data_IF_808718824388
#
_entry.id   IF_808718824388
#
_cell.length_a   1.000
_cell.length_b   1.000
_cell.length_c   1.000
_cell.angle_alpha   90.00
_cell.angle_beta   90.00
_cell.angle_gamma   90.00
#
_symmetry.space_group_name_H-M   'P 1'
#
loop_
_entity.id
_entity.type
_entity.pdbx_description
1 polymer ?
#
# COMPACT_ATOMS: atom_id res chain seq x y z
N UNK A 1 -24.30 11.30 -0.72
CA UNK A 1 -23.05 10.91 -1.41
C UNK A 1 -22.09 10.46 -0.28
N UNK A 2 -21.29 9.20 0.26
CA UNK A 2 -20.34 9.36 0.75
C UNK A 2 -19.18 8.72 0.25
N UNK A 3 -18.55 9.93 0.31
CA UNK A 3 -17.29 10.40 -0.51
C UNK A 3 -16.12 8.93 -0.06
N UNK A 4 -15.98 8.09 -0.39
CA UNK A 4 -14.78 6.64 -0.08
C UNK A 4 -13.83 7.32 0.52
N UNK A 5 -13.66 7.66 1.88
CA UNK A 5 -12.46 7.88 2.99
C UNK A 5 -11.08 7.63 2.51
N UNK A 6 -10.87 8.42 1.60
CA UNK A 6 -9.57 7.85 1.42
C UNK A 6 -8.71 8.52 2.43
N UNK A 7 -8.85 7.53 3.17
CA UNK A 7 -7.37 7.55 4.73
C UNK A 7 -6.42 6.08 3.60
N UNK A 8 -5.71 7.11 2.56
CA UNK A 8 -4.63 8.18 3.18
C UNK A 8 -4.07 7.65 4.15
N UNK A 9 -3.19 6.48 3.65
CA UNK A 9 -2.14 5.90 4.25
C UNK A 9 -0.71 6.76 4.03
N UNK A 10 -1.77 8.45 4.85
CA UNK A 10 -1.04 9.49 5.09
C UNK A 10 -0.11 9.18 6.54
N UNK A 11 0.24 8.33 6.74
CA UNK A 11 0.91 7.44 8.27
C UNK A 11 2.41 8.19 8.12
N UNK A 12 2.45 9.29 8.09
CA UNK A 12 3.86 9.87 8.59
C UNK A 12 4.91 9.21 9.44
N UNK A 13 5.54 8.57 8.26
CA UNK A 13 6.94 7.99 8.82
C UNK A 13 8.03 8.80 7.71
N UNK A 14 8.26 10.00 8.56
CA UNK A 14 9.35 10.60 7.99
C UNK A 14 10.92 10.03 8.53
N UNK A 15 11.50 9.33 7.65
CA UNK A 15 12.51 8.57 7.23
C UNK A 15 13.22 9.20 7.26
N UNK A 16 14.69 9.15 7.72
CA UNK A 16 16.06 9.99 7.24
C UNK A 16 16.52 9.07 6.02
N UNK A 17 16.08 10.14 4.69
CA UNK A 17 16.90 9.73 3.38
C UNK A 17 18.27 10.32 3.22
N UNK A 18 19.45 8.98 3.18
CA UNK A 18 20.91 9.01 3.18
C UNK A 18 21.50 9.77 1.79
N UNK A 19 20.39 10.15 0.81
CA UNK A 19 20.68 10.95 -0.09
C UNK A 19 19.96 12.30 0.12
N UNK A 20 19.01 12.68 0.69
CA UNK A 20 18.65 14.03 0.89
C UNK A 20 19.31 14.57 2.42
N UNK A 21 19.86 13.72 3.24
CA UNK A 21 20.23 13.95 4.11
C UNK A 21 19.62 14.46 5.50
N UNK A 22 18.31 14.67 4.98
CA UNK A 22 17.01 15.36 5.89
C UNK A 22 15.86 14.19 6.04
N UNK A 23 15.24 14.27 6.94
CA UNK A 23 13.99 13.80 7.52
C UNK A 23 12.97 13.91 6.40
N UNK A 24 13.13 13.18 5.54
CA UNK A 24 11.95 13.06 4.38
C UNK A 24 10.68 12.14 4.54
N UNK A 25 9.17 12.88 4.16
CA UNK A 25 8.43 11.86 4.15
C UNK A 25 8.60 10.76 3.37
N UNK A 26 8.53 9.53 3.85
CA UNK A 26 8.59 8.11 2.97
C UNK A 26 7.32 7.76 2.34
N UNK A 27 6.87 7.10 1.19
CA UNK A 27 5.85 6.57 0.76
C UNK A 27 5.90 5.08 1.17
N UNK A 28 5.41 4.15 1.73
CA UNK A 28 4.95 2.73 1.08
C UNK A 28 4.49 2.86 -0.08
N UNK A 29 5.21 1.41 -0.37
CA UNK A 29 4.17 0.78 -1.38
C UNK A 29 4.92 -0.75 -1.44
N UNK A 30 3.54 -1.36 -1.77
CA UNK A 30 3.26 -2.94 -1.59
C UNK A 30 4.21 -3.37 -3.17
N UNK A 31 4.95 -3.90 -2.63
CA UNK A 31 5.90 -4.67 -3.51
C UNK A 31 5.67 -6.08 -4.03
N UNK A 32 5.01 -7.04 -2.59
CA UNK A 32 4.53 -8.15 -2.89
C UNK A 32 3.59 -8.73 -2.06
N UNK A 33 2.40 -9.15 -2.79
CA UNK A 33 1.33 -10.16 -1.60
C UNK A 33 1.94 -11.25 -1.37
N UNK A 34 1.84 -11.55 -0.59
CA UNK A 34 2.14 -13.62 -0.16
C UNK A 34 1.10 -13.48 0.83
N UNK A 35 0.25 -14.57 0.83
CA UNK A 35 -0.35 -15.78 1.65
C UNK A 35 -0.28 -15.51 3.29
N UNK A 36 1.27 -15.38 3.12
CA UNK A 36 1.57 -14.87 4.97
C UNK A 36 1.91 -13.99 4.71
N UNK A 37 2.03 -13.14 4.14
CA UNK A 37 2.12 -11.81 4.74
C UNK A 37 2.61 -10.50 3.20
N UNK A 38 2.03 -9.73 3.62
CA UNK A 38 2.13 -8.59 2.93
C UNK A 38 3.90 -7.72 2.62
N UNK A 39 4.88 -7.77 1.97
CA UNK A 39 6.03 -7.15 1.63
C UNK A 39 5.74 -5.29 1.10
N UNK A 40 6.24 -4.79 1.88
CA UNK A 40 6.20 -3.00 1.62
C UNK A 40 7.42 -2.37 1.48
N UNK A 41 8.12 -1.61 0.47
CA UNK A 41 8.97 -0.95 0.64
C UNK A 41 8.81 0.66 1.06
N UNK A 42 9.48 0.96 1.81
CA UNK A 42 9.72 2.74 1.91
C UNK A 42 10.63 3.20 1.15
N UNK A 43 9.39 4.05 -0.09
CA UNK A 43 11.10 5.27 -0.62
C UNK A 43 10.65 6.47 -0.29
N UNK A 44 11.62 7.46 -0.34
CA UNK A 44 11.92 8.63 -0.20
C UNK A 44 11.04 9.16 -1.29
N UNK A 45 9.88 10.02 -0.84
CA UNK A 45 9.17 10.73 -2.15
C UNK A 45 9.64 11.88 -2.88
N UNK A 46 10.67 12.27 -1.98
CA UNK A 46 11.50 13.68 -2.94
C UNK A 46 12.58 12.82 -4.02
N UNK A 47 13.26 12.04 -3.32
CA UNK A 47 14.38 11.29 -4.47
C UNK A 47 14.18 9.89 -4.95
N UNK A 48 12.95 9.09 -4.38
CA UNK A 48 12.88 8.10 -4.44
C UNK A 48 13.52 6.78 -3.76
N UNK A 49 14.25 6.84 -3.37
CA UNK A 49 15.70 6.28 -2.96
C UNK A 49 14.64 5.21 -1.62
N UNK A 50 15.02 3.97 -1.80
CA UNK A 50 14.88 2.91 -0.65
C UNK A 50 15.12 3.37 0.67
N UNK A 51 14.91 4.13 1.48
CA UNK A 51 14.89 3.94 2.54
C UNK A 51 14.52 3.10 3.91
N UNK A 52 13.71 1.72 3.55
CA UNK A 52 13.95 0.53 4.31
C UNK A 52 12.63 -0.11 3.65
N UNK A 53 12.52 -1.31 4.43
CA UNK A 53 11.13 -2.62 3.76
C UNK A 53 10.71 -2.72 5.57
N UNK A 54 9.16 -2.84 5.11
CA UNK A 54 8.43 -4.10 5.90
C UNK A 54 7.45 -5.09 5.55
N UNK A 55 7.88 -6.18 6.38
CA UNK A 55 6.98 -7.28 6.06
C UNK A 55 6.02 -7.52 6.44
N UNK A 56 4.72 -7.17 6.45
CA UNK A 56 3.94 -7.17 7.40
C UNK A 56 3.79 -8.56 7.68
N UNK A 57 3.05 -9.48 8.74
CA UNK A 57 2.64 -10.71 8.53
C UNK A 57 0.86 -10.93 8.27
N UNK A 58 0.32 -9.97 7.88
CA UNK A 58 -1.10 -9.41 7.63
C UNK A 58 -1.67 -10.05 6.21
N UNK A 59 -2.43 -11.41 5.80
CA UNK A 59 -2.92 -11.79 4.98
C UNK A 59 -4.09 -11.04 3.97
N UNK A 60 -5.01 -9.49 4.82
CA UNK A 60 -5.89 -8.95 4.46
C UNK A 60 -5.73 -9.00 3.15
N UNK A 61 -4.28 -8.35 2.43
CA UNK A 61 -3.93 -7.80 1.16
C UNK A 61 -4.12 -8.50 0.35
N UNK A 62 -3.18 -10.15 0.82
CA UNK A 62 -3.84 -11.22 -0.39
C UNK A 62 -4.86 -11.75 -0.59
N UNK A 63 -5.85 -11.11 0.41
CA UNK A 63 -7.05 -11.70 0.27
C UNK A 63 -7.73 -10.91 -0.38
N UNK A 64 -7.26 -9.77 -0.41
CA UNK A 64 -7.78 -8.43 -1.38
C UNK A 64 -7.60 -8.85 -2.71
N UNK A 65 -6.51 -8.83 -3.01
CA UNK A 65 -5.93 -8.93 -4.60
C UNK A 65 -6.54 -10.24 -4.84
N UNK A 66 -6.90 -11.91 -3.88
CA UNK A 66 -6.84 -13.13 -4.80
C UNK A 66 -8.56 -12.86 -4.99
N UNK A 67 -9.22 -12.23 -3.90
CA UNK A 67 -10.69 -12.36 -4.00
C UNK A 67 -10.96 -12.06 -5.52
N UNK A 68 -12.09 -13.34 -5.71
CA UNK A 68 -12.75 -13.33 -7.62
C UNK A 68 -13.36 -12.36 -7.53
N UNK A 69 -13.22 -11.00 -8.76
CA UNK A 69 -13.84 -10.13 -8.81
C UNK A 69 -15.66 -10.75 -8.74
N UNK A 70 -16.45 -10.47 -7.79
CA UNK A 70 -18.21 -11.18 -8.28
C UNK A 70 -18.22 -10.00 -9.35
N UNK A 71 -17.62 -10.74 -9.94
CA UNK A 71 -18.40 -9.22 -11.44
C UNK A 71 -20.09 -9.32 -11.42
N UNK A 72 -20.55 -8.44 -11.08
CA UNK A 72 -21.53 -7.41 -11.25
C UNK A 72 -22.07 -8.00 -12.25
N UNK A 73 -22.16 -9.32 -12.32
CA UNK A 73 -23.13 -9.53 -13.84
C UNK A 73 -24.82 -9.01 -13.65
N UNK A 74 -24.45 -7.71 -13.97
CA UNK A 74 -25.96 -7.50 -14.11
C UNK A 74 -26.75 -8.34 -15.06
N UNK A 75 -27.96 -9.01 -13.98
CA UNK A 75 -28.73 -9.80 -14.22
C UNK A 75 -30.45 -8.85 -14.73
N UNK A 76 -30.61 -8.47 -16.34
CA UNK A 76 -31.26 -7.93 -16.87
C UNK A 76 -32.19 -9.00 -16.99
N UNK A 77 -33.95 -9.35 -16.31
CA UNK A 77 -34.86 -10.27 -17.27
C UNK A 77 -35.85 -10.08 -16.37
N UNK A 78 -37.29 -9.24 -17.02
CA UNK A 78 -38.00 -9.37 -17.11
C UNK A 78 -38.82 -8.61 -16.00
#
# INVERSE_FOLDING_TARGET
MARPDSFGEFEATSLFCPRCRRATPARKKLLLVLPGGSKYDYVCSECGTAVGGKTDNDPSEYNRTIAPTRRRRGRPSS
#
